data_IF_495858575508
#
_entry.id   IF_495858575508
#
_cell.length_a   1.000
_cell.length_b   1.000
_cell.length_c   1.000
_cell.angle_alpha   90.00
_cell.angle_beta   90.00
_cell.angle_gamma   90.00
#
_symmetry.space_group_name_H-M   'P 1'
#
loop_
_entity.id
_entity.type
_entity.pdbx_description
1 polymer ?
#
# COMPACT_ATOMS: atom_id res chain seq x y z
N UNK A 1 7.21 -7.08 -11.06
CA UNK A 1 5.70 -7.53 -10.03
C UNK A 1 6.46 -6.83 -8.67
N UNK A 2 7.40 -7.57 -8.20
CA UNK A 2 8.17 -7.08 -7.09
C UNK A 2 7.91 -5.25 -6.56
N UNK A 3 8.21 -4.58 -7.75
CA UNK A 3 8.13 -3.56 -7.59
C UNK A 3 7.12 -3.15 -7.13
N UNK A 4 5.47 -3.32 -7.62
CA UNK A 4 4.41 -2.57 -7.59
C UNK A 4 3.89 -3.57 -6.44
N UNK A 5 4.46 -4.72 -5.78
CA UNK A 5 3.89 -4.99 -4.61
C UNK A 5 4.52 -4.10 -3.59
N UNK A 6 5.68 -3.93 -3.49
CA UNK A 6 6.75 -2.87 -2.40
C UNK A 6 6.02 -1.35 -2.51
N UNK A 7 5.63 -0.96 -3.78
CA UNK A 7 4.58 0.28 -3.77
C UNK A 7 3.09 0.34 -3.15
N UNK A 8 2.48 -1.14 -3.15
CA UNK A 8 1.52 -0.99 -2.46
C UNK A 8 1.77 -1.47 -0.78
N UNK A 9 2.45 -2.11 -0.37
CA UNK A 9 3.22 -2.32 0.28
C UNK A 9 3.17 -1.36 1.36
N UNK A 10 4.30 -0.27 0.49
CA UNK A 10 4.88 0.96 1.35
C UNK A 10 3.32 2.13 1.52
N UNK A 11 2.71 2.30 0.79
CA UNK A 11 1.97 3.18 0.63
C UNK A 11 0.85 2.94 2.04
N UNK A 12 0.58 1.93 2.03
CA UNK A 12 -0.57 1.48 3.32
C UNK A 12 0.30 1.45 4.74
N UNK A 13 1.73 1.26 4.34
CA UNK A 13 2.75 1.03 5.86
C UNK A 13 2.89 2.79 6.13
N UNK A 14 2.97 3.88 5.27
CA UNK A 14 3.09 5.26 5.25
C UNK A 14 2.06 5.60 5.88
N UNK A 15 0.51 5.45 5.13
CA UNK A 15 -0.81 5.98 5.98
C UNK A 15 -1.18 5.68 7.06
N UNK A 16 -0.28 3.91 7.28
CA UNK A 16 -0.83 4.11 8.90
C UNK A 16 -0.04 4.31 9.99
N UNK A 17 1.82 5.03 9.79
CA UNK A 17 2.58 5.44 10.33
C UNK A 17 2.10 6.99 10.56
N UNK A 18 1.38 7.47 9.42
CA UNK A 18 1.38 9.11 10.06
C UNK A 18 -0.36 8.93 10.37
N UNK A 19 -1.26 7.65 10.62
CA UNK A 19 -2.44 8.13 11.29
C UNK A 19 -1.75 7.60 12.67
N UNK A 20 -0.92 6.72 13.09
CA UNK A 20 -0.57 6.63 14.42
C UNK A 20 -0.15 7.68 15.12
N UNK A 21 1.09 8.28 14.07
CA UNK A 21 1.44 9.66 14.62
C UNK A 21 0.21 10.70 15.05
N UNK A 22 -0.82 10.81 14.12
CA UNK A 22 -2.00 11.87 14.75
C UNK A 22 -2.57 11.29 15.70
N UNK A 23 -2.67 10.11 16.25
CA UNK A 23 -3.30 9.42 16.83
C UNK A 23 -2.69 9.75 18.32
N UNK A 24 -1.31 9.68 18.50
CA UNK A 24 -0.31 10.09 19.14
C UNK A 24 -0.72 11.29 20.06
N UNK A 25 -0.87 12.18 18.92
CA UNK A 25 -0.94 13.83 19.10
C UNK A 25 -2.51 14.19 19.81
N UNK A 26 -3.31 13.25 19.56
CA UNK A 26 -4.61 13.66 20.27
C UNK A 26 -4.91 13.36 22.11
N UNK A 27 -3.48 12.84 21.76
CA UNK A 27 -4.24 12.07 23.73
C UNK A 27 -4.04 11.02 24.48
N UNK A 28 -3.44 10.95 25.29
CA UNK A 28 -3.25 9.13 25.95
C UNK A 28 -4.35 8.34 25.67
N UNK A 29 -5.81 8.92 25.24
CA UNK A 29 -7.24 7.99 24.77
C UNK A 29 -7.25 7.33 23.83
N UNK A 30 -5.85 7.12 22.78
CA UNK A 30 -5.64 6.58 21.68
C UNK A 30 -4.57 6.40 21.50
N UNK A 31 -3.58 6.15 22.12
CA UNK A 31 -2.33 5.24 22.22
C UNK A 31 -2.86 3.55 22.27
N UNK A 32 -3.53 3.24 23.07
CA UNK A 32 -3.82 1.90 22.95
C UNK A 32 -4.85 1.78 21.39
N UNK A 33 -5.28 2.32 21.15
CA UNK A 33 -6.22 2.51 19.17
C UNK A 33 -4.67 2.49 18.22
N UNK A 34 -4.22 3.24 18.68
CA UNK A 34 -2.91 3.41 17.70
C UNK A 34 -1.84 1.85 17.33
N UNK A 35 -1.83 1.36 18.50
CA UNK A 35 -1.19 0.18 19.07
C UNK A 35 -1.71 -0.94 18.24
N UNK A 36 -3.40 -1.29 18.28
CA UNK A 36 -4.16 -1.92 17.36
C UNK A 36 -4.28 -1.70 16.59
N UNK A 37 -3.87 0.14 15.92
CA UNK A 37 -4.27 0.17 14.28
C UNK A 37 -3.31 -0.63 13.34
N UNK A 38 -1.89 -0.30 14.06
CA UNK A 38 -0.25 -1.14 13.67
C UNK A 38 -0.43 -2.21 13.61
N UNK A 39 -0.73 -3.17 14.14
CA UNK A 39 -1.10 -4.45 14.49
C UNK A 39 -2.08 -5.00 13.63
N UNK A 40 -3.24 -4.52 13.17
CA UNK A 40 -3.78 -4.92 12.42
C UNK A 40 -4.10 -4.32 11.27
N UNK A 41 -3.18 -3.65 10.33
CA UNK A 41 -2.68 -3.09 9.56
C UNK A 41 -1.37 -3.86 8.60
N UNK A 42 -0.56 -4.87 9.85
CA UNK A 42 0.29 -5.82 9.13
C UNK A 42 -0.26 -6.79 8.20
N UNK A 43 -1.13 -7.52 8.64
CA UNK A 43 -1.97 -8.07 7.26
C UNK A 43 -2.17 -7.92 6.58
N UNK A 44 -3.07 -6.40 6.14
CA UNK A 44 -3.58 -5.39 5.40
C UNK A 44 -2.37 -5.16 4.28
N UNK A 45 -1.53 -4.44 5.31
CA UNK A 45 0.18 -3.75 4.22
C UNK A 45 0.45 -5.24 3.02
N UNK A 46 0.45 -6.39 3.77
CA UNK A 46 0.84 -7.60 2.70
C UNK A 46 -0.63 -7.98 1.65
N UNK A 47 -1.70 -8.11 2.35
CA UNK A 47 -2.93 -8.20 1.11
C UNK A 47 -2.81 -6.80 0.20
N UNK A 48 -2.59 -5.93 0.36
CA UNK A 48 -2.65 -4.91 -0.59
C UNK A 48 -1.72 -4.94 -1.83
N UNK A 49 -0.07 -4.95 -1.20
CA UNK A 49 0.73 -5.29 -1.87
C UNK A 49 0.49 -6.29 -3.02
N UNK A 50 -0.26 -7.67 -2.95
CA UNK A 50 -0.85 -8.60 -3.57
C UNK A 50 -1.79 -7.94 -4.75
N UNK A 51 -2.37 -7.09 -3.84
CA UNK A 51 -3.80 -6.77 -5.09
C UNK A 51 -3.09 -5.84 -6.13
N UNK A 52 -2.06 -5.04 -5.43
CA UNK A 52 -1.98 -4.18 -6.71
C UNK A 52 -0.58 -4.82 -7.70
N UNK A 53 0.14 -5.79 -7.18
CA UNK A 53 0.95 -6.87 -8.12
C UNK A 53 0.05 -7.18 -8.95
N UNK A 54 -1.14 -7.94 -8.48
CA UNK A 54 -2.39 -8.37 -9.44
C UNK A 54 -2.90 -7.86 -10.43
N UNK A 55 -2.99 -6.38 -9.86
CA UNK A 55 -3.71 -5.29 -10.73
C UNK A 55 -2.66 -4.65 -11.73
N UNK A 56 -1.66 -5.13 -11.76
CA UNK A 56 -0.46 -4.48 -12.38
C UNK A 56 -1.01 -5.53 -13.44
N UNK A 57 -0.33 -6.91 -12.84
CA UNK A 57 -0.14 -8.10 -13.79
C UNK A 57 -1.62 -7.82 -14.50
N UNK A 58 -2.69 -7.88 -14.83
CA UNK A 58 -4.03 -8.00 -14.66
C UNK A 58 -4.25 -6.40 -15.71
N UNK A 59 -3.34 -5.47 -16.11
CA UNK A 59 -3.53 -4.14 -16.84
C UNK A 59 -2.78 -4.35 -17.83
N UNK A 60 -1.50 -5.24 -17.20
CA UNK A 60 -0.35 -5.54 -18.50
C UNK A 60 -1.01 -6.53 -19.67
N UNK A 61 -2.02 -7.21 -18.70
CA UNK A 61 -2.30 -8.13 -19.90
C UNK A 61 -3.60 -7.76 -20.94
N UNK A 62 -4.10 -6.47 -20.02
CA UNK A 62 -5.49 -5.91 -20.57
C UNK A 62 -5.43 -5.11 -21.60
N UNK A 63 -4.62 -3.94 -21.12
CA UNK A 63 -4.28 -2.67 -21.58
C UNK A 63 -2.78 -2.40 -21.43
N UNK A 64 -2.16 -2.76 -21.81
CA UNK A 64 -0.50 -2.34 -21.59
C UNK A 64 -0.50 -1.30 -22.15
N UNK A 65 -1.47 -0.43 -23.48
CA UNK A 65 -1.22 0.97 -23.32
C UNK A 65 -1.28 1.73 -22.34
N UNK A 66 -1.99 1.52 -21.13
CA UNK A 66 -2.07 2.79 -20.14
C UNK A 66 -0.73 3.13 -19.38
N UNK A 67 0.22 1.69 -19.33
CA UNK A 67 1.28 1.84 -18.73
C UNK A 67 3.00 2.50 -19.41
N UNK A 68 2.00 2.91 -20.56
CA UNK A 68 3.36 3.81 -21.54
C UNK A 68 3.88 2.33 -22.03
N UNK A 69 3.51 1.17 -22.48
CA UNK A 69 4.90 0.23 -22.64
C UNK A 69 5.00 0.60 -24.11
N UNK A 70 3.45 1.18 -24.81
CA UNK A 70 4.28 1.55 -26.05
C UNK A 70 5.38 2.30 -26.36
N UNK A 71 6.11 3.14 -25.60
CA UNK A 71 7.85 3.89 -25.33
C UNK A 71 8.88 3.25 -24.94
N UNK A 72 8.73 1.44 -24.76
CA UNK A 72 9.63 0.86 -24.55
C UNK A 72 10.75 0.23 -25.35
N UNK A 73 9.71 -0.04 -26.78
CA UNK A 73 9.81 -0.70 -27.99
C UNK A 73 10.09 0.19 -28.95
N UNK A 74 11.00 1.11 -28.90
CA UNK A 74 11.44 2.27 -29.73
C UNK A 74 12.99 2.07 -29.73
#
# INVERSE_FOLDING_TARGET
MALAFACGFFAILLSSLLLAICLIFTGESFLQAAKILVLAHLPVMILEGVVVAFCLAFLMKVKPELLGATHAAG
#
